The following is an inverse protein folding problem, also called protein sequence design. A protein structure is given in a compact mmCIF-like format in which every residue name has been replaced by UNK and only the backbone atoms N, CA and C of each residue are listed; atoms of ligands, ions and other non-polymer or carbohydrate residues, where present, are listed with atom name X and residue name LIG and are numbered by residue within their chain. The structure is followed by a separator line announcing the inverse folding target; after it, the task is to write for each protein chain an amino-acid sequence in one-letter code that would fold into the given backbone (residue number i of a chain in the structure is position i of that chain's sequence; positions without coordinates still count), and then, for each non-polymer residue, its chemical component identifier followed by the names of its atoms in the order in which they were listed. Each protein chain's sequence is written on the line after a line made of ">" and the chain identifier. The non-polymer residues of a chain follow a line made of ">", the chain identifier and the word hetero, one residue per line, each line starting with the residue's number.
data_IF_540527469807
#
_entry.id   IF_540527469807
#
_cell.length_a   1.000
_cell.length_b   1.000
_cell.length_c   1.000
_cell.angle_alpha   90.00
_cell.angle_beta   90.00
_cell.angle_gamma   90.00
#
_symmetry.space_group_name_H-M   'P 1'
#
loop_
_entity.id
_entity.type
_entity.pdbx_description
1 polymer ?
#
# COMPACT_ATOMS: atom_id res chain seq x y z
N UNK A 1 3.20 29.16 13.32
CA UNK A 1 2.29 29.09 11.73
C UNK A 1 2.72 29.07 10.67
N UNK A 2 3.09 28.59 9.71
CA UNK A 2 3.52 29.04 8.34
C UNK A 2 2.21 29.76 7.76
N UNK A 3 2.45 31.00 7.49
CA UNK A 3 1.95 31.66 6.20
C UNK A 3 1.95 31.63 4.95
N UNK A 4 0.50 31.44 4.86
CA UNK A 4 0.49 30.79 3.03
C UNK A 4 0.65 31.93 1.98
N UNK A 5 1.08 32.75 1.98
CA UNK A 5 2.00 34.23 0.95
C UNK A 5 3.29 33.48 1.38
N UNK A 6 3.85 33.38 2.39
CA UNK A 6 5.16 32.59 1.97
C UNK A 6 5.50 31.53 1.58
N UNK A 7 4.46 30.42 1.59
CA UNK A 7 4.34 29.12 0.73
C UNK A 7 4.26 29.68 -0.81
N UNK A 8 3.43 30.37 -0.99
CA UNK A 8 3.38 31.02 -2.63
C UNK A 8 4.37 31.54 -2.92
N UNK A 9 5.06 32.08 -2.34
CA UNK A 9 6.34 33.09 -2.99
C UNK A 9 7.29 31.78 -3.37
N UNK A 10 7.18 30.84 -2.23
CA UNK A 10 8.66 29.66 -2.35
C UNK A 10 8.03 28.93 -3.57
N UNK A 11 6.88 28.43 -3.84
CA UNK A 11 6.41 27.88 -4.99
C UNK A 11 6.60 28.46 -6.08
N UNK A 12 6.59 30.03 -6.07
CA UNK A 12 6.34 30.64 -7.21
C UNK A 12 8.01 30.47 -8.30
N UNK A 13 9.29 30.28 -7.05
CA UNK A 13 10.50 30.15 -7.01
C UNK A 13 11.16 28.91 -7.54
N UNK A 14 10.12 27.79 -7.51
CA UNK A 14 10.32 26.77 -8.06
C UNK A 14 10.46 26.44 -9.43
N UNK A 15 11.74 25.61 -9.94
CA UNK A 15 11.48 25.18 -10.97
C UNK A 15 10.27 24.42 -11.80
N UNK A 16 10.15 24.14 -13.02
CA UNK A 16 8.90 23.15 -13.12
C UNK A 16 9.04 21.92 -13.29
N UNK A 17 10.38 21.66 -13.32
CA UNK A 17 10.66 20.46 -13.01
C UNK A 17 10.17 19.65 -11.23
N UNK A 18 10.09 20.42 -10.70
CA UNK A 18 10.08 20.41 -8.98
C UNK A 18 8.34 20.57 -8.81
N UNK A 19 7.86 21.18 -9.66
CA UNK A 19 6.40 21.66 -9.49
C UNK A 19 6.02 19.93 -10.04
N UNK A 20 6.21 19.50 -11.22
CA UNK A 20 6.49 18.48 -11.66
C UNK A 20 6.05 17.65 -10.63
N UNK A 21 6.91 17.46 -10.09
CA UNK A 21 7.58 16.43 -9.16
C UNK A 21 6.76 16.15 -8.13
N UNK A 22 6.62 17.63 -7.20
CA UNK A 22 5.88 17.59 -6.00
C UNK A 22 4.36 17.06 -6.89
N UNK A 23 3.74 17.46 -7.92
CA UNK A 23 2.15 17.37 -8.38
C UNK A 23 1.93 15.68 -8.26
N UNK A 24 3.47 15.02 -8.87
CA UNK A 24 3.00 13.28 -8.93
C UNK A 24 3.03 12.53 -7.91
N UNK A 25 4.13 13.07 -6.71
CA UNK A 25 4.41 12.25 -6.16
C UNK A 25 4.08 12.89 -4.55
N UNK A 26 3.69 13.93 -4.38
CA UNK A 26 3.62 14.41 -3.00
C UNK A 26 2.21 15.38 -2.84
N UNK A 27 1.29 15.63 -4.15
CA UNK A 27 0.12 15.90 -3.82
C UNK A 27 -0.88 15.17 -3.25
N UNK A 28 -0.90 14.62 -2.39
CA UNK A 28 -1.53 13.85 -1.80
C UNK A 28 -1.59 14.01 -0.46
N UNK A 29 -0.28 14.58 -0.07
CA UNK A 29 -0.09 14.59 1.48
C UNK A 29 0.52 16.54 2.28
N UNK A 30 -0.13 16.53 1.08
CA UNK A 30 -0.17 18.49 0.70
C UNK A 30 -1.84 18.93 1.80
N UNK A 31 -1.47 19.67 2.45
CA UNK A 31 -2.72 20.22 2.78
C UNK A 31 -3.77 21.26 1.62
N UNK A 32 -4.81 20.86 1.96
CA UNK A 32 -5.71 21.89 1.20
C UNK A 32 -4.96 23.04 0.79
N UNK A 33 -5.03 23.94 0.96
CA UNK A 33 -4.79 25.32 0.93
C UNK A 33 -3.57 25.36 0.46
N UNK A 34 -1.88 24.13 0.32
CA UNK A 34 -0.90 24.19 -0.63
C UNK A 34 -1.74 23.56 -1.93
N UNK A 35 -2.38 23.05 -2.27
CA UNK A 35 -3.10 21.91 -3.18
C UNK A 35 -3.42 23.45 -4.08
N UNK A 36 -4.01 24.05 -3.80
CA UNK A 36 -4.67 25.06 -4.22
C UNK A 36 -3.74 26.15 -5.03
N UNK A 37 -2.95 26.14 -4.43
CA UNK A 37 -1.42 26.84 -4.52
C UNK A 37 -0.92 26.36 -6.17
N UNK A 38 -0.57 25.10 -5.54
CA UNK A 38 -0.30 24.27 -6.54
C UNK A 38 -0.94 24.16 -7.81
N UNK A 39 -2.19 23.83 -7.62
CA UNK A 39 -3.23 24.13 -8.50
C UNK A 39 -2.79 25.71 -9.81
N UNK A 40 -3.05 26.29 -9.07
CA UNK A 40 -2.48 27.63 -9.57
C UNK A 40 -1.38 27.80 -10.05
N UNK A 41 -0.12 27.29 -10.33
CA UNK A 41 1.43 27.98 -10.42
C UNK A 41 1.28 26.79 -11.57
N UNK A 42 0.57 25.19 -11.62
CA UNK A 42 0.23 24.50 -12.87
C UNK A 42 -0.55 25.49 -14.13
N UNK A 43 -1.30 25.78 -13.89
CA UNK A 43 -2.43 26.52 -14.87
C UNK A 43 -1.61 27.71 -15.33
N UNK A 44 -1.25 28.64 -14.58
CA UNK A 44 -0.46 29.96 -14.53
C UNK A 44 0.85 29.55 -15.62
N UNK A 45 1.54 28.36 -15.55
CA UNK A 45 2.88 27.98 -16.00
C UNK A 45 2.50 27.13 -17.23
N UNK A 46 0.71 27.10 -17.32
CA UNK A 46 0.44 26.10 -18.60
C UNK A 46 1.37 24.83 -18.64
N UNK A 47 1.48 24.08 -17.68
CA UNK A 47 1.95 22.95 -17.69
C UNK A 47 0.63 21.75 -17.78
N UNK A 48 1.27 20.65 -17.89
CA UNK A 48 0.63 19.47 -18.74
C UNK A 48 -0.36 19.16 -17.72
N UNK A 49 -1.92 19.52 -18.50
CA UNK A 49 -2.79 19.24 -18.09
C UNK A 49 -3.15 17.93 -17.35
N UNK A 50 -2.60 16.98 -17.97
CA UNK A 50 -2.98 15.45 -17.25
C UNK A 50 -2.51 15.43 -15.90
N UNK A 51 -1.46 16.31 -15.26
CA UNK A 51 -1.12 16.60 -13.25
C UNK A 51 -2.51 17.39 -12.59
N UNK A 52 -2.96 18.30 -13.36
CA UNK A 52 -4.28 18.70 -12.86
C UNK A 52 -4.99 17.71 -12.66
N UNK A 53 -5.33 16.89 -13.74
CA UNK A 53 -6.63 15.80 -13.36
C UNK A 53 -5.78 14.61 -12.23
N UNK A 54 -4.58 14.39 -12.79
CA UNK A 54 -3.99 13.75 -11.12
C UNK A 54 -4.47 14.50 -9.97
N UNK A 55 -3.99 15.37 -9.88
CA UNK A 55 -4.48 16.13 -8.35
C UNK A 55 -5.68 16.06 -7.99
N UNK A 56 -6.43 16.25 -8.92
CA UNK A 56 -7.91 16.19 -8.75
C UNK A 56 -8.22 14.36 -8.47
N UNK A 57 -7.99 13.81 -8.70
CA UNK A 57 -8.72 12.70 -8.95
C UNK A 57 -8.49 11.82 -7.69
N UNK A 58 -6.53 12.16 -7.36
CA UNK A 58 -6.25 11.34 -5.83
C UNK A 58 -6.69 12.43 -4.52
N UNK A 59 -7.36 13.11 -4.94
CA UNK A 59 -7.80 14.18 -3.66
C UNK A 59 -9.25 13.91 -3.39
N UNK A 60 -9.57 13.91 -4.66
CA UNK A 60 -11.52 13.18 -4.37
C UNK A 60 -11.47 11.81 -4.01
N UNK A 61 -11.45 11.83 -2.83
CA UNK A 61 -11.42 10.79 -1.90
C UNK A 61 -12.97 9.72 -2.34
N UNK A 62 -12.76 8.83 -2.51
CA UNK A 62 -14.09 7.62 -2.14
C UNK A 62 -15.38 7.73 -1.13
N UNK A 63 -16.33 7.98 -1.49
CA UNK A 63 -16.98 7.66 -0.19
C UNK A 63 -17.39 6.54 0.23
N UNK A 64 -18.03 6.68 1.62
CA UNK A 64 -18.18 4.83 2.47
C UNK A 64 -18.84 4.10 1.45
N UNK A 65 -19.92 4.97 0.89
CA UNK A 65 -20.53 3.54 0.07
C UNK A 65 -20.03 2.73 -1.55
N UNK A 66 -18.75 3.67 -1.39
CA UNK A 66 -18.24 3.37 -2.85
C UNK A 66 -17.25 2.26 -2.54
N UNK A 67 -16.69 3.07 -1.50
CA UNK A 67 -15.32 2.03 -0.68
C UNK A 67 -15.84 1.02 -0.36
N UNK A 68 -17.30 0.54 0.07
CA UNK A 68 -18.06 -0.78 0.51
C UNK A 68 -18.20 -1.14 -1.06
N UNK A 69 -18.87 -0.75 -2.17
CA UNK A 69 -19.13 -1.29 -3.05
C UNK A 69 -17.78 -1.87 -3.53
N UNK A 70 -16.70 -1.52 -3.80
CA UNK A 70 -15.54 -1.84 -4.22
C UNK A 70 -14.69 -2.84 -3.14
N UNK A 71 -14.97 -2.60 -1.57
CA UNK A 71 -14.31 -3.82 -0.81
C UNK A 71 -15.28 -5.39 -1.50
N UNK A 72 -16.55 -5.17 -1.70
CA UNK A 72 -17.39 -6.34 -2.38
C UNK A 72 -16.63 -6.91 -3.89
N UNK A 73 -16.45 -5.94 -4.79
CA UNK A 73 -15.95 -6.21 -5.48
C UNK A 73 -14.55 -6.97 -5.57
N UNK A 74 -13.38 -6.17 -4.65
CA UNK A 74 -12.54 -6.86 -4.82
C UNK A 74 -12.35 -8.85 -4.20
N UNK A 75 -13.75 -9.29 -2.86
CA UNK A 75 -13.67 -9.89 -2.74
C UNK A 75 -14.19 -11.25 -3.29
N UNK A 76 -14.67 -10.29 -4.71
CA UNK A 76 -15.54 -11.34 -5.62
C UNK A 76 -14.44 -11.57 -7.18
N UNK A 77 -13.66 -11.33 -6.95
CA UNK A 77 -12.15 -11.23 -8.07
C UNK A 77 -11.93 -12.62 -7.96
N UNK A 78 -11.12 -12.86 -9.56
CA UNK A 78 -10.39 -14.11 -9.41
C UNK A 78 -8.99 -13.80 -8.69
N UNK A 79 -8.52 -15.04 -7.88
CA UNK A 79 -6.99 -14.97 -7.42
C UNK A 79 -5.98 -14.15 -8.39
N UNK A 80 -5.49 -13.64 -7.90
CA UNK A 80 -4.18 -13.31 -8.44
C UNK A 80 -2.65 -14.05 -8.23
N UNK A 81 -3.06 -15.07 -7.87
CA UNK A 81 -2.02 -15.87 -7.61
C UNK A 81 -2.37 -17.37 -8.55
N UNK A 82 -3.63 -18.12 -8.40
CA UNK A 82 -3.58 -18.78 -9.01
C UNK A 82 -5.18 -18.65 -10.04
N UNK A 83 -5.28 -17.55 -10.43
CA UNK A 83 -6.50 -17.28 -11.12
C UNK A 83 -7.75 -17.71 -11.76
N UNK A 84 -8.14 -18.62 -10.58
CA UNK A 84 -9.21 -19.48 -10.29
C UNK A 84 -10.37 -18.52 -9.38
N UNK A 85 -11.45 -18.21 -9.36
CA UNK A 85 -12.62 -18.07 -8.85
C UNK A 85 -13.40 -18.80 -7.97
N UNK A 86 -12.62 -19.27 -6.92
CA UNK A 86 -12.69 -20.57 -5.52
C UNK A 86 -13.40 -19.81 -4.73
N UNK A 87 -12.98 -19.15 -3.98
CA UNK A 87 -13.38 -18.12 -2.73
C UNK A 87 -13.02 -16.88 -2.63
N UNK A 88 -14.08 -16.61 -2.24
CA UNK A 88 -13.74 -14.99 -1.52
C UNK A 88 -11.86 -14.64 -1.67
N UNK A 89 -11.79 -13.23 -1.88
CA UNK A 89 -10.19 -12.54 -1.96
C UNK A 89 -10.04 -12.26 -0.68
N UNK A 90 -9.32 -12.43 0.26
CA UNK A 90 -8.99 -12.13 1.58
C UNK A 90 -7.87 -11.40 1.93
N UNK A 91 -7.89 -9.94 2.33
CA UNK A 91 -6.10 -9.55 2.89
C UNK A 91 -5.78 -9.92 3.96
N UNK A 92 -4.14 -10.37 3.90
CA UNK A 92 -4.11 -11.27 4.91
C UNK A 92 -2.13 -10.68 5.22
N UNK A 93 -2.00 -10.42 6.62
CA UNK A 93 -0.19 -10.37 7.00
C UNK A 93 0.09 -11.71 6.99
N UNK A 94 1.06 -12.04 6.19
CA UNK A 94 2.61 -12.89 6.40
C UNK A 94 3.82 -12.44 6.79
N UNK A 95 3.62 -13.34 7.97
CA UNK A 95 4.91 -12.75 8.98
C UNK A 95 6.04 -13.83 8.57
N UNK A 96 7.32 -13.48 8.28
CA UNK A 96 8.70 -14.69 8.08
C UNK A 96 10.34 -13.76 8.95
N UNK A 97 10.13 -14.58 9.76
CA UNK A 97 11.49 -14.55 10.89
C UNK A 97 12.84 -15.83 10.19
N UNK A 98 13.66 -14.80 9.23
CA UNK A 98 15.36 -15.91 8.78
C UNK A 98 16.59 -15.17 9.87
N UNK A 99 16.94 -15.77 10.65
CA UNK A 99 18.16 -15.29 11.25
C UNK A 99 19.36 -16.15 10.97
N UNK A 100 20.25 -15.89 11.24
CA UNK A 100 21.59 -16.56 10.92
C UNK A 100 23.28 -16.10 11.51
N UNK A 101 23.54 -16.65 12.63
CA UNK A 101 24.10 -15.95 13.79
C UNK A 101 24.02 -14.74 14.05
N UNK A 102 24.74 -13.84 13.44
CA UNK A 102 25.02 -12.32 13.50
C UNK A 102 23.64 -11.65 12.92
N UNK A 103 22.91 -12.31 12.02
CA UNK A 103 21.87 -11.53 11.37
C UNK A 103 20.44 -12.19 11.50
N UNK A 104 19.35 -11.20 11.71
CA UNK A 104 17.47 -11.04 11.68
C UNK A 104 17.38 -10.74 10.72
N UNK A 105 16.42 -10.98 9.85
CA UNK A 105 15.62 -10.84 9.33
C UNK A 105 13.95 -10.43 9.40
N UNK A 106 13.32 -9.91 9.95
CA UNK A 106 12.33 -10.00 10.25
C UNK A 106 11.12 -9.24 8.59
N UNK A 107 10.72 -9.81 7.93
CA UNK A 107 9.49 -10.06 6.96
C UNK A 107 7.97 -9.51 7.03
N UNK A 108 7.32 -8.26 6.88
CA UNK A 108 6.03 -8.50 7.42
C UNK A 108 5.53 -8.32 5.55
N UNK A 109 4.70 -8.43 5.14
CA UNK A 109 4.12 -8.29 4.07
C UNK A 109 2.80 -9.19 3.88
N UNK A 110 2.15 -8.02 3.34
CA UNK A 110 0.28 -7.77 2.74
C UNK A 110 0.30 -8.04 1.84
N UNK A 111 -0.70 -9.42 1.78
CA UNK A 111 -1.54 -9.69 -0.25
C UNK A 111 -2.69 -9.73 -0.01
N UNK A 112 -3.47 -9.82 -0.87
CA UNK A 112 -4.94 -10.07 -1.03
C UNK A 112 -5.01 -11.65 -1.69
N UNK A 113 -5.42 -12.19 -1.40
CA UNK A 113 -5.25 -13.84 -1.89
C UNK A 113 -6.66 -14.68 -1.77
N UNK A 114 -7.08 -15.59 -2.73
CA UNK A 114 -8.15 -16.62 -2.12
C UNK A 114 -7.55 -17.05 -1.02
N UNK A 115 -8.47 -18.04 -0.12
CA UNK A 115 -8.30 -18.40 1.38
C UNK A 115 -7.21 -19.56 0.97
N UNK A 116 -7.40 -20.51 -0.11
CA UNK A 116 -6.69 -21.46 -0.50
C UNK A 116 -4.97 -21.19 -0.45
N UNK A 117 -4.60 -20.07 -1.74
CA UNK A 117 -3.33 -19.16 -1.35
C UNK A 117 -3.01 -18.61 -0.11
N UNK A 118 -3.87 -17.95 0.33
CA UNK A 118 -3.42 -17.42 2.00
C UNK A 118 -2.88 -18.54 2.74
N UNK A 119 -3.24 -19.73 2.71
CA UNK A 119 -2.89 -20.93 3.91
C UNK A 119 -2.03 -21.16 3.88
N UNK A 120 -1.68 -21.64 2.43
CA UNK A 120 -0.43 -22.15 1.91
C UNK A 120 1.14 -21.06 2.19
N UNK A 121 0.36 -20.15 1.74
CA UNK A 121 1.51 -19.04 1.99
C UNK A 121 1.96 -18.89 3.36
N UNK A 122 0.77 -18.72 4.50
CA UNK A 122 0.29 -18.39 5.45
C UNK A 122 1.78 -19.98 6.54
N UNK A 123 0.95 -20.90 6.12
CA UNK A 123 2.11 -22.24 6.33
C UNK A 123 3.39 -22.12 5.86
N UNK A 124 3.91 -21.68 4.53
CA UNK A 124 5.12 -21.74 4.55
C UNK A 124 6.03 -20.95 5.43
N UNK A 125 5.27 -19.84 5.38
CA UNK A 125 6.02 -18.75 6.52
C UNK A 125 6.15 -19.00 7.36
N UNK A 126 4.95 -19.63 8.39
CA UNK A 126 5.29 -20.05 9.70
C UNK A 126 6.71 -21.37 9.64
N UNK A 127 6.35 -22.21 8.70
CA UNK A 127 7.33 -23.31 8.79
C UNK A 127 8.77 -22.21 8.38
N UNK A 128 8.99 -21.44 7.46
CA UNK A 128 10.06 -20.93 7.40
C UNK A 128 10.61 -20.43 8.82
N UNK A 129 9.56 -19.38 9.41
CA UNK A 129 9.96 -19.06 10.68
C UNK A 129 10.56 -20.26 11.71
N UNK A 130 9.87 -21.13 11.90
CA UNK A 130 10.40 -22.32 12.77
C UNK A 130 11.55 -22.87 12.54
N UNK A 131 12.00 -22.65 11.00
CA UNK A 131 13.61 -23.78 10.57
C UNK A 131 14.48 -22.61 10.68
N UNK A 132 14.32 -21.55 10.65
CA UNK A 132 15.12 -20.35 10.34
C UNK A 132 15.24 -19.49 11.41
N UNK A 133 14.35 -19.28 11.93
CA UNK A 133 14.04 -18.04 13.16
C UNK A 133 15.02 -17.35 13.83
N UNK A 134 15.56 -19.13 14.43
CA UNK A 134 15.97 -19.40 15.78
C UNK A 134 17.57 -19.13 16.05
N UNK A 135 18.30 -18.95 14.45
CA UNK A 135 20.13 -19.43 14.50
C UNK A 135 20.89 -17.71 15.26
N UNK A 136 19.99 -16.84 15.84
CA UNK A 136 20.89 -15.48 16.23
C UNK A 136 20.23 -15.31 17.80
N UNK A 137 20.78 -14.43 18.37
CA UNK A 137 20.59 -14.30 20.09
C UNK A 137 19.27 -13.38 19.72
N UNK A 138 18.80 -12.69 18.40
CA UNK A 138 17.74 -11.62 18.52
C UNK A 138 16.76 -12.49 18.37
N UNK A 139 17.31 -13.73 17.27
CA UNK A 139 16.20 -14.42 16.68
C UNK A 139 15.30 -15.36 17.50
N UNK A 140 15.85 -15.95 18.34
CA UNK A 140 15.66 -16.54 19.74
C UNK A 140 14.26 -16.29 20.30
N UNK A 141 14.76 -14.69 20.38
CA UNK A 141 13.58 -14.21 21.39
C UNK A 141 12.65 -13.25 20.34
N UNK A 142 13.13 -12.91 19.07
CA UNK A 142 11.93 -12.44 18.00
C UNK A 142 10.85 -13.85 17.48
N UNK A 143 11.64 -14.69 17.08
CA UNK A 143 10.86 -16.01 16.21
C UNK A 143 9.44 -16.48 17.65
N UNK A 144 9.26 -16.67 18.83
CA UNK A 144 8.30 -16.83 19.20
C UNK A 144 7.56 -15.78 19.33
N UNK A 145 7.73 -14.67 19.57
CA UNK A 145 7.14 -13.20 19.76
C UNK A 145 6.12 -13.31 18.21
N UNK A 146 6.83 -13.78 17.32
CA UNK A 146 5.93 -13.18 16.02
C UNK A 146 4.65 -14.47 15.87
N UNK A 147 5.93 -15.88 16.19
CA UNK A 147 4.23 -17.08 15.91
C UNK A 147 3.31 -16.53 17.21
N UNK A 148 3.38 -16.14 18.22
CA UNK A 148 2.46 -16.16 19.14
C UNK A 148 1.51 -14.73 18.60
N UNK A 149 2.26 -13.83 17.79
CA UNK A 149 1.36 -12.42 17.03
C UNK A 149 0.56 -13.20 16.51
N UNK A 150 1.25 -14.41 15.48
CA UNK A 150 0.58 -14.60 14.25
C UNK A 150 -0.60 -15.59 14.46
N UNK A 151 -0.56 -16.00 15.60
CA UNK A 151 -1.69 -17.00 16.23
C UNK A 151 -2.52 -16.21 16.64
N UNK A 152 -2.48 -15.27 17.37
CA UNK A 152 -3.75 -13.82 18.17
C UNK A 152 -3.93 -13.61 16.91
N UNK A 153 -3.23 -12.95 15.65
CA UNK A 153 -3.71 -12.42 14.65
C UNK A 153 -4.60 -13.46 13.71
N UNK A 154 -4.89 -14.69 14.10
CA UNK A 154 -5.83 -15.58 13.55
C UNK A 154 -7.55 -15.41 14.00
N UNK A 155 -7.20 -14.95 15.11
CA UNK A 155 -8.29 -14.56 16.26
C UNK A 155 -8.92 -13.27 15.65
N UNK A 156 -7.90 -12.22 15.34
CA UNK A 156 -8.56 -11.19 14.20
C UNK A 156 -8.48 -10.51 12.83
N UNK A 157 -8.67 -11.72 12.07
CA UNK A 157 -8.19 -11.94 11.06
C UNK A 157 -9.40 -10.90 10.11
N UNK A 158 -10.71 -10.87 10.45
CA UNK A 158 -11.85 -9.67 9.93
C UNK A 158 -11.45 -8.23 9.99
N UNK A 159 -10.38 -8.00 10.87
CA UNK A 159 -10.01 -6.60 11.56
C UNK A 159 -8.64 -6.04 10.59
N UNK A 160 -8.18 -7.64 10.58
CA UNK A 160 -6.63 -7.09 9.37
C UNK A 160 -6.90 -7.21 8.34
N UNK A 161 -8.11 -8.30 7.64
CA UNK A 161 -8.47 -8.19 6.70
C UNK A 161 -9.35 -6.46 5.80
N UNK A 162 -9.92 -6.19 6.73
CA UNK A 162 -10.98 -4.71 6.46
C UNK A 162 -9.68 -3.70 6.67
N UNK A 163 -8.68 -3.88 7.67
CA UNK A 163 -7.93 -2.51 7.29
C UNK A 163 -6.46 -2.30 5.53
N UNK A 164 -6.44 -3.83 5.71
CA UNK A 164 -5.25 -3.93 4.28
C UNK A 164 -6.24 -3.47 3.15
N UNK A 165 -7.56 -4.03 2.86
CA UNK A 165 -8.60 -3.87 2.15
C UNK A 165 -8.59 -1.96 2.07
N UNK A 166 -9.28 -1.44 3.02
CA UNK A 166 -8.86 0.27 3.17
C UNK A 166 -7.84 0.67 2.80
N UNK A 167 -6.72 0.44 3.24
CA UNK A 167 -5.32 0.94 3.27
C UNK A 167 -4.54 0.66 1.64
N UNK A 168 -4.99 -0.44 0.67
CA UNK A 168 -5.18 -0.83 -0.32
C UNK A 168 -6.24 0.34 -1.21
N UNK A 169 -7.46 0.33 -1.13
CA UNK A 169 -8.45 1.25 -1.39
C UNK A 169 -7.71 2.69 -1.67
N UNK A 170 -7.76 3.24 0.18
CA UNK A 170 -6.84 4.76 -0.04
C UNK A 170 -5.64 5.03 -1.06
N UNK A 171 -4.48 3.92 -1.33
CA UNK A 171 -3.51 4.21 -1.48
C UNK A 171 -4.02 4.65 -3.28
N UNK A 172 -4.65 3.49 -3.24
CA UNK A 172 -4.59 3.48 -5.10
C UNK A 172 -6.39 4.42 -5.57
N UNK A 173 -6.61 5.09 -4.68
CA UNK A 173 -7.65 6.19 -4.80
C UNK A 173 -7.54 7.25 -6.27
N UNK A 174 -6.60 7.84 -6.57
CA UNK A 174 -6.45 8.53 -7.78
C UNK A 174 -6.49 7.63 -9.00
N UNK A 175 -6.02 6.13 -9.27
CA UNK A 175 -6.04 5.06 -9.89
C UNK A 175 -7.65 4.45 -10.46
N UNK A 176 -8.24 4.55 -9.02
CA UNK A 176 -9.69 4.31 -9.56
C UNK A 176 -10.56 5.08 -9.62
N UNK A 177 -9.95 6.65 -9.27
CA UNK A 177 -11.11 7.96 -10.33
C UNK A 177 -10.55 8.49 -11.44
N UNK A 178 -9.41 7.71 -11.61
CA UNK A 178 -9.07 8.05 -13.28
C UNK A 178 -8.85 7.28 -14.19
N UNK A 179 -9.41 5.70 -13.82
CA UNK A 179 -9.47 4.88 -14.44
C UNK A 179 -10.97 3.84 -14.64
N UNK A 180 -11.59 4.18 -13.56
CA UNK A 180 -12.51 3.58 -13.12
C UNK A 180 -12.22 2.22 -12.38
N UNK A 181 -13.18 1.42 -11.89
CA UNK A 181 -13.27 0.44 -10.74
C UNK A 181 -13.48 -0.64 -11.36
N UNK A 182 -13.08 -0.91 -12.64
CA UNK A 182 -13.47 -2.40 -13.62
C UNK A 182 -12.78 -3.55 -12.80
N UNK A 183 -12.80 -4.74 -13.19
CA UNK A 183 -12.56 -5.98 -13.09
C UNK A 183 -11.23 -6.14 -12.81
N UNK A 184 -10.71 -5.81 -14.71
CA UNK A 184 -9.51 -5.71 -14.68
C UNK A 184 -8.48 -4.88 -14.25
N UNK A 185 -8.92 -3.49 -13.89
CA UNK A 185 -8.50 -2.53 -13.41
C UNK A 185 -7.98 -3.09 -12.12
N UNK A 186 -8.96 -3.38 -11.25
CA UNK A 186 -8.93 -3.79 -10.07
C UNK A 186 -8.21 -5.12 -9.72
N UNK A 187 -7.91 -6.26 -10.50
CA UNK A 187 -7.57 -7.16 -10.70
C UNK A 187 -5.61 -7.13 -10.71
N UNK A 188 -5.46 -6.16 -11.88
CA UNK A 188 -4.08 -5.65 -12.10
C UNK A 188 -3.35 -5.02 -10.90
N UNK A 189 -4.08 -4.32 -9.96
CA UNK A 189 -4.00 -2.93 -9.00
C UNK A 189 -3.90 -4.55 -7.86
N UNK A 190 -4.20 -5.31 -7.65
CA UNK A 190 -4.19 -6.35 -6.93
C UNK A 190 -3.23 -7.32 -7.20
N UNK A 191 -2.78 -7.46 -8.34
CA UNK A 191 -1.58 -8.11 -8.37
C UNK A 191 -0.28 -7.51 -8.55
N UNK A 192 -0.08 -6.12 -8.68
CA UNK A 192 1.18 -5.51 -8.62
C UNK A 192 1.00 -5.51 -7.00
N UNK A 193 0.30 -5.00 -6.25
CA UNK A 193 0.30 -5.00 -5.33
C UNK A 193 0.97 -6.06 -4.36
N UNK A 194 0.10 -7.01 -4.79
CA UNK A 194 0.84 -8.75 -3.89
C UNK A 194 2.38 -8.91 -4.53
N UNK A 195 2.91 -8.36 -5.52
CA UNK A 195 4.25 -8.38 -6.26
C UNK A 195 5.17 -7.50 -5.64
N UNK A 196 4.57 -6.20 -5.57
CA UNK A 196 5.63 -4.86 -5.15
C UNK A 196 6.11 -5.12 -3.83
N UNK A 197 5.26 -6.11 -2.96
CA UNK A 197 5.55 -6.23 -1.59
C UNK A 197 6.71 -6.89 -1.08
N UNK A 198 7.56 -7.34 -2.43
CA UNK A 198 8.73 -7.76 -2.53
C UNK A 198 9.55 -6.38 -2.31
N UNK A 199 9.32 -4.94 -2.79
CA UNK A 199 10.39 -4.53 -2.94
C UNK A 199 10.23 -2.75 -1.96
N UNK A 200 9.52 -3.01 -1.09
CA UNK A 200 9.69 -2.15 -0.09
C UNK A 200 11.00 -2.51 1.03
N UNK A 201 11.69 -3.15 0.64
CA UNK A 201 12.62 -3.73 1.45
C UNK A 201 14.21 -3.11 1.06
N UNK A 202 14.16 -2.23 -0.24
CA UNK A 202 15.23 -2.44 -0.64
C UNK A 202 15.46 -0.46 0.16
N UNK A 203 14.36 0.02 0.14
CA UNK A 203 14.57 1.66 0.76
C UNK A 203 14.00 1.98 2.17
N UNK A 204 14.35 0.79 3.19
CA UNK A 204 14.61 1.43 4.73
C UNK A 204 16.00 0.68 4.92
N UNK A 205 16.61 0.60 3.89
CA UNK A 205 17.96 0.14 4.10
C UNK A 205 19.07 1.63 3.82
N UNK A 206 18.75 2.68 3.56
CA UNK A 206 19.28 3.64 3.21
C UNK A 206 19.67 5.34 4.47
N UNK A 207 18.63 4.70 4.96
CA UNK A 207 19.16 5.34 6.46
C UNK A 207 19.72 4.96 7.50
N UNK A 208 20.90 4.50 7.14
CA UNK A 208 21.82 4.57 8.51
C UNK A 208 22.53 5.26 8.58
#
# INVERSE_FOLDING_TARGET
>A
MYDIDEIKKRYQGFSDIKIKRIARNESKQLRPEIREILKDEIQKRKLNKNLLTWIYAENDTLTDFEKQSLFRKIENLKCPNCNKKRNKLIAQEFNTVVSVILWCKNTTQNKILCHYCSKNLKLKSFLITILTGWWSRTGFLLTPYTLAKDIINLSYQRKINNRIISEFIEYNNGIFRLYGTDDETVFNLISRYNDNDLETKDNSKEKQ
#
